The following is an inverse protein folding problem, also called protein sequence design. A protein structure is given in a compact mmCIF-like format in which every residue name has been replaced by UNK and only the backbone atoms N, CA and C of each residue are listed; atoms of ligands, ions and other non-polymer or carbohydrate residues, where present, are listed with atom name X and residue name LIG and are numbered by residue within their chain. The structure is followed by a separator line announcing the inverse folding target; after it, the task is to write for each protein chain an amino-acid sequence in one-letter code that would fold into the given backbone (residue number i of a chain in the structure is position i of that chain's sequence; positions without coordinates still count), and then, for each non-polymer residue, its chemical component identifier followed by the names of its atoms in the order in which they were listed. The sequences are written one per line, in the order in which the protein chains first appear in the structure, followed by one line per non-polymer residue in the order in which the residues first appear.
data_IF_142049565423
#
_entry.id   IF_142049565423
#
_cell.length_a   1.000
_cell.length_b   1.000
_cell.length_c   1.000
_cell.angle_alpha   90.00
_cell.angle_beta   90.00
_cell.angle_gamma   90.00
#
_symmetry.space_group_name_H-M   'P 1'
#
loop_
_entity.id
_entity.type
_entity.pdbx_description
1 polymer ?
#
# COMPACT_ATOMS: atom_id res chain seq x y z
N UNK A 1 -24.27 1.85 6.50
CA UNK A 1 -24.05 1.39 5.07
C UNK A 1 -23.04 0.28 4.98
N UNK A 2 -23.83 -0.92 4.36
CA UNK A 2 -23.22 -2.20 3.90
C UNK A 2 -22.14 -1.81 3.27
N UNK A 3 -20.88 -1.77 3.27
CA UNK A 3 -19.99 -1.65 2.06
C UNK A 3 -20.06 -2.35 0.47
N UNK A 4 -20.20 -1.59 -0.43
CA UNK A 4 -20.40 -1.85 -1.61
C UNK A 4 -19.18 -3.28 -2.36
N UNK A 5 -18.52 -2.68 -2.04
CA UNK A 5 -17.04 -3.13 -2.10
C UNK A 5 -16.62 -4.69 -1.00
N UNK A 6 -16.38 -5.49 -1.82
CA UNK A 6 -16.39 -6.85 -1.10
C UNK A 6 -14.36 -7.10 -1.11
N UNK A 7 -13.77 -7.49 -0.25
CA UNK A 7 -12.31 -7.94 -0.13
C UNK A 7 -11.63 -8.93 -1.55
N UNK A 8 -12.97 -10.03 -1.94
CA UNK A 8 -12.22 -10.93 -2.81
C UNK A 8 -11.10 -12.05 -2.28
N UNK A 9 -10.89 -12.49 -3.25
CA UNK A 9 -9.66 -12.92 -3.23
C UNK A 9 -8.44 -12.06 -2.67
N UNK A 10 -7.77 -12.79 -1.22
CA UNK A 10 -6.60 -11.75 -0.99
C UNK A 10 -5.38 -12.46 -1.77
N UNK A 11 -4.44 -11.53 -2.16
CA UNK A 11 -3.28 -11.64 -3.24
C UNK A 11 -2.33 -11.44 -2.40
N UNK A 12 -2.25 -10.50 -1.26
CA UNK A 12 -0.99 -9.89 -0.08
C UNK A 12 -1.63 -9.97 1.13
N UNK A 13 -0.68 -10.48 2.05
CA UNK A 13 -1.33 -9.94 3.69
C UNK A 13 0.14 -9.78 4.42
N UNK A 14 0.05 -8.98 5.46
CA UNK A 14 1.17 -8.48 6.48
C UNK A 14 0.21 -8.16 7.85
N UNK A 15 1.83 -8.98 8.77
CA UNK A 15 1.31 -8.52 10.12
C UNK A 15 2.30 -7.51 10.56
N UNK A 16 2.22 -6.85 11.69
CA UNK A 16 2.72 -5.45 12.09
C UNK A 16 2.24 -5.75 13.41
N UNK A 17 3.43 -5.91 14.06
CA UNK A 17 3.56 -5.91 15.70
C UNK A 17 3.71 -4.59 16.20
N UNK A 18 3.35 -3.70 16.65
CA UNK A 18 3.78 -2.56 17.56
C UNK A 18 3.60 -2.72 19.02
N UNK A 19 4.94 -2.42 19.62
CA UNK A 19 5.04 -2.01 20.98
C UNK A 19 5.02 -0.66 21.47
N UNK A 20 4.29 0.02 22.08
CA UNK A 20 4.23 1.60 23.00
C UNK A 20 4.29 1.26 24.32
N UNK A 21 5.52 1.65 25.41
CA UNK A 21 5.25 1.05 25.94
C UNK A 21 4.97 -0.16 26.99
N UNK A 22 3.82 -0.15 27.66
CA UNK A 22 3.00 -1.11 27.95
C UNK A 22 1.91 -1.72 26.79
N UNK A 23 1.60 -1.28 26.34
CA UNK A 23 0.29 -1.14 24.47
C UNK A 23 0.53 -1.61 23.85
N UNK A 24 0.51 -2.84 23.66
CA UNK A 24 0.79 -3.84 22.12
C UNK A 24 -0.34 -4.01 21.58
N UNK A 25 0.33 -3.76 19.92
CA UNK A 25 -1.32 -4.12 19.05
C UNK A 25 -0.42 -4.82 17.99
N UNK A 26 -1.22 -5.90 17.45
CA UNK A 26 -1.49 -6.73 16.32
C UNK A 26 -1.95 -6.52 15.60
N UNK A 27 -1.99 -6.02 14.17
CA UNK A 27 -2.19 -5.22 12.62
C UNK A 27 -1.98 -6.15 11.63
N UNK A 28 -3.43 -6.64 11.10
CA UNK A 28 -3.28 -7.18 9.74
C UNK A 28 -3.65 -6.48 8.39
N UNK A 29 -3.06 -6.13 7.89
CA UNK A 29 -3.52 -5.77 6.10
C UNK A 29 -3.35 -6.79 5.57
N UNK A 30 -4.76 -6.86 4.93
CA UNK A 30 -4.84 -7.65 3.59
C UNK A 30 -5.31 -6.58 2.69
N UNK A 31 -4.76 -7.09 1.15
CA UNK A 31 -4.97 -6.71 0.00
C UNK A 31 -5.61 -7.67 -0.64
N UNK A 32 -6.55 -7.43 -1.02
CA UNK A 32 -7.60 -7.84 -2.50
C UNK A 32 -7.29 -7.92 -3.80
N UNK A 33 -7.54 -8.79 -4.57
CA UNK A 33 -7.07 -8.75 -6.11
C UNK A 33 -8.02 -7.46 -6.59
N UNK A 34 -6.72 -6.59 -7.20
CA UNK A 34 -7.32 -5.78 -7.99
C UNK A 34 -8.59 -5.69 -9.56
N UNK A 35 -9.29 -5.16 -9.14
CA UNK A 35 -10.38 -5.54 -10.57
C UNK A 35 -10.78 -4.19 -11.02
N UNK A 36 -11.22 -4.41 -12.09
CA UNK A 36 -11.50 -3.13 -12.68
C UNK A 36 -12.84 -2.12 -11.82
N UNK A 37 -13.11 -1.16 -12.35
CA UNK A 37 -14.21 -0.50 -11.49
C UNK A 37 -15.49 -0.18 -12.36
N UNK A 38 -16.31 -0.48 -12.44
CA UNK A 38 -17.53 -0.38 -12.78
C UNK A 38 -18.04 0.89 -13.19
N UNK A 39 -17.62 1.69 -12.95
CA UNK A 39 -17.47 3.19 -13.40
C UNK A 39 -16.66 3.79 -14.27
N UNK A 40 -16.57 3.67 -15.91
CA UNK A 40 -15.50 4.18 -16.62
C UNK A 40 -14.56 4.36 -16.53
N UNK A 41 -14.75 5.83 -15.76
CA UNK A 41 -14.19 6.63 -15.29
C UNK A 41 -12.92 6.50 -14.13
N UNK A 42 -13.13 5.66 -13.23
CA UNK A 42 -12.15 4.99 -12.15
C UNK A 42 -11.81 3.57 -12.51
N UNK A 43 -11.38 3.60 -13.91
CA UNK A 43 -10.32 2.70 -13.98
C UNK A 43 -9.99 1.39 -13.29
N UNK A 44 -8.98 0.86 -12.29
CA UNK A 44 -9.08 -0.01 -11.88
C UNK A 44 -9.27 0.15 -10.09
N UNK A 45 -9.36 -0.55 -8.90
CA UNK A 45 -9.58 -0.32 -7.87
C UNK A 45 -9.08 -1.42 -7.24
N UNK A 46 -8.30 -1.29 -6.18
CA UNK A 46 -8.02 -2.72 -5.57
C UNK A 46 -8.29 -2.54 -3.55
N UNK A 47 -9.28 -3.62 -3.69
CA UNK A 47 -9.83 -3.74 -2.12
C UNK A 47 -8.84 -3.96 -1.16
N UNK A 48 -8.80 -3.40 -0.23
CA UNK A 48 -8.13 -3.64 1.15
C UNK A 48 -8.61 -3.72 2.23
N UNK A 49 -7.92 -4.11 3.78
CA UNK A 49 -8.85 -4.34 4.91
C UNK A 49 -7.28 -4.23 5.96
N UNK A 50 -7.86 -3.63 6.79
CA UNK A 50 -6.91 -3.52 8.16
C UNK A 50 -7.58 -3.90 9.38
N UNK A 51 -7.00 -5.11 9.98
CA UNK A 51 -7.72 -5.88 11.05
C UNK A 51 -6.70 -5.37 12.34
N UNK A 52 -6.96 -5.52 13.66
CA UNK A 52 -6.27 -5.48 14.71
C UNK A 52 -6.39 -3.81 15.50
N UNK A 53 -7.48 -2.98 15.37
CA UNK A 53 -7.32 -1.59 15.22
C UNK A 53 -8.79 -1.34 15.74
N UNK A 54 -9.22 -1.23 17.05
CA UNK A 54 -9.91 -0.71 17.94
C UNK A 54 -11.43 -0.03 17.80
N UNK A 55 -11.20 0.64 16.67
CA UNK A 55 -12.26 1.39 15.89
C UNK A 55 -13.31 0.25 15.54
N UNK A 56 -14.30 -0.09 16.20
CA UNK A 56 -15.65 -0.77 15.94
C UNK A 56 -15.77 -0.63 14.66
N UNK A 57 -15.76 0.50 13.17
CA UNK A 57 -16.12 0.46 12.48
C UNK A 57 -15.24 0.78 11.18
N UNK A 58 -13.77 0.26 11.38
CA UNK A 58 -12.90 0.49 10.82
C UNK A 58 -12.64 -1.04 10.42
N UNK A 59 -12.25 -1.70 11.91
CA UNK A 59 -12.01 -3.35 11.30
C UNK A 59 -12.31 -3.74 11.07
N UNK A 60 -13.99 -3.58 10.28
CA UNK A 60 -14.42 -4.67 9.41
C UNK A 60 -15.17 -3.99 8.02
N UNK A 61 -14.04 -2.80 7.73
CA UNK A 61 -14.65 -1.88 6.92
C UNK A 61 -13.61 -2.51 5.88
N UNK A 62 -14.08 -2.67 4.69
CA UNK A 62 -13.21 -2.51 3.38
C UNK A 62 -12.77 -1.15 2.74
N UNK A 63 -11.86 -0.73 2.30
CA UNK A 63 -11.31 0.19 1.92
C UNK A 63 -11.09 -0.24 0.33
N UNK A 64 -10.80 0.99 -0.56
CA UNK A 64 -10.85 1.18 -1.75
C UNK A 64 -9.91 1.89 -2.09
N UNK A 65 -8.52 1.70 -2.86
CA UNK A 65 -7.54 2.55 -3.81
C UNK A 65 -8.28 2.37 -4.75
N UNK A 66 -7.93 3.69 -6.03
CA UNK A 66 -8.65 3.61 -7.39
C UNK A 66 -6.96 3.65 -8.18
N UNK A 67 -6.15 3.23 -9.07
CA UNK A 67 -5.25 2.90 -9.94
C UNK A 67 -5.93 3.57 -11.76
N UNK A 68 -4.89 4.10 -12.10
CA UNK A 68 -5.03 3.70 -13.70
C UNK A 68 -4.86 2.08 -14.27
N UNK A 69 -4.09 1.00 -13.61
CA UNK A 69 -3.66 0.16 -13.75
C UNK A 69 -4.04 -0.93 -12.06
N UNK A 70 -3.59 -1.75 -12.42
CA UNK A 70 -3.75 -3.08 -11.78
C UNK A 70 -2.76 -2.51 -10.44
N UNK A 71 -1.44 -2.73 -10.95
CA UNK A 71 0.01 -2.44 -10.23
C UNK A 71 -0.56 -1.12 -9.56
N UNK A 72 -0.64 -0.05 -10.23
CA UNK A 72 -0.93 1.14 -9.49
C UNK A 72 -2.09 1.06 -8.60
N UNK A 73 -2.90 1.09 -8.82
CA UNK A 73 -4.24 0.45 -7.72
C UNK A 73 -3.64 -0.50 -5.99
N UNK A 74 -2.92 -1.52 -6.73
CA UNK A 74 -2.34 -2.41 -5.44
C UNK A 74 -1.24 -1.00 -4.56
N UNK A 75 -0.48 -0.56 -5.30
CA UNK A 75 0.46 0.56 -4.93
C UNK A 75 -0.09 1.65 -3.93
N UNK A 76 -1.54 2.22 -4.49
CA UNK A 76 -2.52 3.76 -3.36
C UNK A 76 -2.83 2.41 -2.47
N UNK A 77 -2.99 1.39 -2.52
CA UNK A 77 -3.69 0.33 -1.51
C UNK A 77 -2.59 0.71 -0.33
N UNK A 78 -1.28 0.09 -0.75
CA UNK A 78 -0.14 0.25 0.43
C UNK A 78 -0.58 1.64 1.13
N UNK A 79 -0.22 2.77 0.04
CA UNK A 79 -0.05 3.98 0.77
C UNK A 79 -1.32 4.35 1.46
N UNK A 80 -2.17 4.18 0.98
CA UNK A 80 -3.40 4.67 1.96
C UNK A 80 -3.69 3.86 3.39
N UNK A 81 -3.04 2.30 3.64
CA UNK A 81 -3.03 1.76 4.63
C UNK A 81 -1.92 2.27 5.58
N UNK A 82 -1.00 2.64 5.00
CA UNK A 82 0.40 3.35 5.63
C UNK A 82 0.03 4.71 6.27
N UNK A 83 -0.75 5.66 5.65
CA UNK A 83 -1.48 6.59 6.31
C UNK A 83 -2.33 6.32 7.33
N UNK A 84 -3.32 5.62 6.79
CA UNK A 84 -4.48 5.51 7.60
C UNK A 84 -3.68 4.77 9.21
N UNK A 85 -2.58 3.57 8.95
CA UNK A 85 -2.06 3.37 10.29
C UNK A 85 -1.26 4.77 11.30
N UNK A 86 -0.41 5.77 10.83
CA UNK A 86 -0.13 6.52 11.40
C UNK A 86 -0.91 7.41 11.76
N UNK A 87 -1.74 7.62 11.28
CA UNK A 87 -2.99 8.77 11.89
C UNK A 87 -3.61 7.87 12.81
N UNK A 88 -4.07 6.99 12.53
CA UNK A 88 -5.09 6.07 13.84
C UNK A 88 -3.95 5.66 14.95
N UNK A 89 -2.42 5.79 14.85
CA UNK A 89 -1.63 5.63 16.14
C UNK A 89 -1.27 7.07 16.43
N UNK A 90 -1.24 7.95 15.53
CA UNK A 90 -0.99 9.45 16.06
C UNK A 90 -2.08 10.00 17.03
N UNK A 91 -3.65 9.32 16.81
CA UNK A 91 -4.43 10.19 17.60
C UNK A 91 -4.84 9.16 18.95
N UNK A 92 -3.84 7.68 18.97
CA UNK A 92 -3.96 7.17 19.85
C UNK A 92 -2.59 7.68 20.78
N UNK A 93 -1.80 8.17 20.59
CA UNK A 93 -0.85 8.18 20.75
C UNK A 93 -0.09 9.53 20.09
N UNK A 94 -0.32 10.63 21.06
CA UNK A 94 0.11 12.10 20.18
C UNK A 94 1.31 12.63 20.37
N UNK A 95 2.30 11.76 21.23
CA UNK A 95 3.51 11.85 21.21
C UNK A 95 4.51 11.50 20.01
N UNK A 96 3.38 10.42 18.69
CA UNK A 96 4.07 9.73 17.82
C UNK A 96 4.29 10.50 16.66
N UNK A 97 3.95 12.31 16.78
CA UNK A 97 4.09 12.83 15.82
C UNK A 97 4.80 12.97 15.03
N UNK A 98 5.74 12.41 14.38
CA UNK A 98 6.82 11.93 13.55
C UNK A 98 6.44 10.64 12.85
N UNK A 99 5.62 9.89 13.41
CA UNK A 99 5.36 8.67 12.82
C UNK A 99 4.63 8.35 11.49
N UNK A 100 5.44 8.06 10.54
CA UNK A 100 5.33 8.14 9.04
C UNK A 100 4.92 6.68 8.57
N UNK A 101 4.37 6.40 7.54
CA UNK A 101 4.07 5.08 6.79
C UNK A 101 5.47 3.78 6.15
N UNK A 102 6.64 5.16 6.48
CA UNK A 102 8.19 3.93 5.99
C UNK A 102 8.11 3.39 7.33
N UNK A 103 7.83 3.53 8.60
CA UNK A 103 8.00 3.32 9.88
C UNK A 103 7.42 1.75 9.50
N UNK A 104 6.41 1.84 8.89
CA UNK A 104 5.90 0.38 8.91
C UNK A 104 6.33 -0.28 7.46
N UNK A 105 7.47 0.15 6.93
CA UNK A 105 7.67 -0.34 5.56
C UNK A 105 6.39 -0.09 4.26
N UNK A 106 5.55 0.28 4.65
CA UNK A 106 4.66 1.06 3.36
C UNK A 106 5.62 1.95 2.75
N UNK A 107 5.04 2.15 1.24
CA UNK A 107 5.17 3.37 0.63
C UNK A 107 4.51 4.85 1.22
N UNK A 108 5.04 5.55 1.43
CA UNK A 108 4.92 6.71 1.52
C UNK A 108 4.01 7.81 0.05
N UNK A 109 2.80 8.78 0.03
CA UNK A 109 2.59 9.74 -0.71
C UNK A 109 3.59 10.09 -1.56
N UNK A 110 4.20 10.01 -2.28
CA UNK A 110 5.18 10.99 -3.47
C UNK A 110 4.71 12.43 -3.68
N UNK A 111 5.24 12.92 -3.01
CA UNK A 111 5.09 14.66 -3.75
C UNK A 111 5.84 14.42 -4.96
N UNK A 112 5.20 15.17 -6.24
CA UNK A 112 6.02 15.59 -6.98
C UNK A 112 7.60 15.81 -6.73
N UNK A 113 7.58 16.88 -5.99
CA UNK A 113 8.97 16.95 -5.48
C UNK A 113 9.70 16.06 -5.34
N UNK A 114 9.42 14.74 -4.77
CA UNK A 114 9.94 13.89 -4.12
C UNK A 114 10.45 13.07 -5.28
N UNK A 115 9.54 12.83 -5.94
CA UNK A 115 9.70 12.21 -7.57
C UNK A 115 10.40 12.48 -7.98
N UNK A 116 10.75 13.59 -7.82
CA UNK A 116 11.64 14.74 -9.07
C UNK A 116 13.10 14.11 -8.49
N UNK A 117 13.10 14.30 -7.02
CA UNK A 117 14.78 14.18 -6.15
C UNK A 117 15.03 12.33 -6.28
N UNK A 118 14.22 11.86 -6.07
CA UNK A 118 14.00 10.32 -6.08
C UNK A 118 14.28 9.60 -7.64
N UNK A 119 13.62 10.16 -8.79
CA UNK A 119 14.20 10.23 -9.97
C UNK A 119 15.77 10.80 -10.25
N UNK A 120 15.93 11.92 -9.99
CA UNK A 120 17.29 12.69 -9.81
C UNK A 120 18.30 11.62 -9.25
N UNK A 121 18.04 11.71 -8.29
CA UNK A 121 18.86 10.51 -7.10
C UNK A 121 19.28 9.12 -8.02
N UNK A 122 18.11 8.38 -8.47
CA UNK A 122 17.98 7.02 -9.58
C UNK A 122 18.76 7.37 -10.33
N UNK A 123 18.82 8.17 -11.22
CA UNK A 123 19.50 8.99 -12.56
C UNK A 123 20.92 9.09 -12.32
N UNK A 124 21.55 9.88 -11.12
CA UNK A 124 23.17 9.71 -10.51
C UNK A 124 23.78 8.70 -9.98
N UNK A 125 22.75 7.49 -9.39
CA UNK A 125 23.20 6.12 -9.11
C UNK A 125 23.61 4.95 -10.11
N UNK A 126 22.48 6.05 -11.66
CA UNK A 126 22.96 4.97 -12.89
C UNK A 126 24.18 5.41 -13.28
N UNK A 127 25.67 5.86 -13.22
CA UNK A 127 26.04 6.06 -14.24
C UNK A 127 27.26 5.05 -14.21
N UNK A 128 27.25 3.93 -13.64
CA UNK A 128 27.95 2.37 -13.98
C UNK A 128 27.73 1.27 -14.10
N UNK A 129 26.72 0.79 -14.51
CA UNK A 129 25.92 -0.42 -15.39
C UNK A 129 24.73 -0.23 -15.51
N UNK A 130 24.74 -1.53 -16.50
CA UNK A 130 23.53 -2.15 -17.14
C UNK A 130 22.61 -3.23 -16.34
N UNK A 131 21.65 -3.00 -16.59
CA UNK A 131 20.48 -4.71 -15.93
C UNK A 131 19.75 -4.76 -17.00
N UNK A 132 20.19 -6.24 -17.21
CA UNK A 132 19.04 -7.11 -17.89
C UNK A 132 18.34 -7.88 -16.58
N UNK A 133 17.32 -8.13 -17.04
CA UNK A 133 16.04 -9.05 -16.40
C UNK A 133 15.75 -10.07 -17.01
N UNK A 134 16.18 -10.75 -16.79
CA UNK A 134 15.46 -12.12 -17.41
C UNK A 134 14.02 -12.50 -16.79
N UNK A 135 13.02 -11.98 -17.91
CA UNK A 135 11.46 -12.53 -17.75
C UNK A 135 11.29 -14.36 -17.99
N UNK A 136 10.68 -15.09 -17.01
CA UNK A 136 10.36 -16.36 -17.67
C UNK A 136 9.41 -16.50 -17.55
N UNK A 137 8.52 -16.29 -18.91
CA UNK A 137 7.42 -16.95 -19.05
C UNK A 137 7.37 -17.93 -19.60
N UNK A 138 6.08 -18.81 -19.80
CA UNK A 138 6.52 -20.27 -19.84
C UNK A 138 6.54 -20.73 -21.38
N UNK A 139 6.81 -19.48 -22.23
CA UNK A 139 6.73 -19.95 -23.82
C UNK A 139 7.16 -19.06 -24.79
N UNK A 140 8.43 -18.47 -24.15
CA UNK A 140 9.81 -18.01 -25.12
C UNK A 140 10.65 -17.33 -24.64
N UNK A 141 11.90 -17.76 -24.94
CA UNK A 141 13.14 -16.82 -24.56
C UNK A 141 13.63 -15.86 -25.35
N UNK A 142 13.89 -14.72 -25.08
CA UNK A 142 14.20 -13.63 -25.95
C UNK A 142 14.69 -12.05 -25.11
N UNK A 143 15.78 -12.05 -25.45
CA UNK A 143 16.70 -10.81 -24.93
C UNK A 143 15.86 -9.17 -25.48
N UNK A 144 15.69 -8.33 -24.40
CA UNK A 144 15.58 -7.06 -24.54
C UNK A 144 16.52 -6.09 -24.14
#
# INVERSE_FOLDING_TARGET
MKSKYKLGTVIAQREIRIQFGKKKYEITIKIGKPILHPEPDLDWYCPFQILGIATEHVSSKIFISIGFDSVNAIHQALVLAGIFLSSYLRKKHPELKRLNPKDFDLPQAMTLKRIRLEEFLRKFRKKHFTVEWKSSSSNSESWI
#
